data_IF_987258375503
#
_entry.id   IF_987258375503
#
_cell.length_a   1.000
_cell.length_b   1.000
_cell.length_c   1.000
_cell.angle_alpha   90.00
_cell.angle_beta   90.00
_cell.angle_gamma   90.00
#
_symmetry.space_group_name_H-M   'P 1'
#
loop_
_entity.id
_entity.type
_entity.pdbx_description
1 polymer ?
#
# COMPACT_ATOMS: atom_id res chain seq x y z
N UNK A 1 14.33 -19.01 6.35
CA UNK A 1 13.48 -17.95 6.85
C UNK A 1 12.63 -18.34 5.93
N UNK A 2 11.29 -17.69 6.27
CA UNK A 2 10.11 -18.12 5.35
C UNK A 2 10.46 -17.17 4.27
N UNK A 3 10.29 -17.10 3.43
CA UNK A 3 9.92 -16.01 2.30
C UNK A 3 8.50 -15.03 1.83
N UNK A 4 9.10 -13.83 2.21
CA UNK A 4 8.12 -13.08 2.45
C UNK A 4 7.44 -13.12 0.76
N UNK A 5 5.81 -13.15 0.82
CA UNK A 5 5.27 -12.55 -0.08
C UNK A 5 4.31 -11.67 -0.05
N UNK A 6 3.62 -11.37 -0.67
CA UNK A 6 2.86 -9.89 -0.98
C UNK A 6 1.58 -10.17 -2.16
N UNK A 7 0.87 -9.86 -2.13
CA UNK A 7 -0.35 -9.72 -3.60
C UNK A 7 -1.06 -8.27 -2.98
N UNK A 8 -1.11 -7.93 -4.68
CA UNK A 8 -1.64 -6.03 -4.30
C UNK A 8 -3.53 -6.74 -5.08
N UNK A 9 -4.18 -6.76 -3.93
CA UNK A 9 -5.20 -7.44 -4.30
C UNK A 9 -6.32 -6.44 -5.07
N UNK A 10 -5.90 -4.67 -4.33
CA UNK A 10 -6.11 -3.99 -5.37
C UNK A 10 -5.71 -2.64 -5.22
N UNK A 11 -5.95 -1.33 -6.05
CA UNK A 11 -5.13 -0.28 -6.41
C UNK A 11 -6.04 0.44 -6.30
N UNK A 12 -5.94 1.40 -4.63
CA UNK A 12 -6.49 2.51 -4.58
C UNK A 12 -6.38 3.76 -5.36
N UNK A 13 -5.43 4.11 -5.07
CA UNK A 13 -4.96 5.81 -5.99
C UNK A 13 -3.82 6.04 -6.08
N UNK A 14 -2.93 6.92 -6.44
CA UNK A 14 -1.40 6.98 -6.67
C UNK A 14 -1.47 8.49 -6.15
N UNK A 15 -0.38 8.66 -5.38
CA UNK A 15 -0.65 9.96 -4.58
C UNK A 15 0.30 10.84 -5.37
N UNK A 16 1.51 9.95 -5.84
CA UNK A 16 2.70 10.95 -6.57
C UNK A 16 3.52 9.60 -7.33
N UNK A 17 3.69 10.60 -8.55
CA UNK A 17 5.15 9.65 -9.09
C UNK A 17 6.67 10.75 -9.04
N UNK A 18 7.47 10.01 -9.02
CA UNK A 18 8.52 10.96 -9.50
C UNK A 18 9.60 10.75 -11.02
N UNK A 19 10.28 11.38 -10.80
CA UNK A 19 10.89 11.61 -11.77
C UNK A 19 11.52 9.63 -12.60
N UNK A 20 12.27 9.10 -11.66
CA UNK A 20 12.38 7.76 -12.03
C UNK A 20 11.27 6.18 -11.69
N UNK A 21 10.30 7.35 -11.84
CA UNK A 21 8.68 6.36 -12.02
C UNK A 21 8.24 5.62 -10.83
N UNK A 22 8.97 6.22 -9.85
CA UNK A 22 8.10 5.37 -8.67
C UNK A 22 6.82 5.87 -8.18
N UNK A 23 5.90 5.16 -7.89
CA UNK A 23 4.98 6.35 -7.70
C UNK A 23 4.75 5.62 -5.87
N UNK A 24 4.38 6.50 -5.20
CA UNK A 24 3.68 6.38 -4.20
C UNK A 24 2.10 6.11 -4.39
N UNK A 25 1.38 4.90 -3.28
CA UNK A 25 0.31 4.48 -4.21
C UNK A 25 -0.35 3.89 -2.63
N UNK A 26 -1.80 4.07 -2.63
CA UNK A 26 -2.21 3.73 -1.63
C UNK A 26 -2.87 2.13 -2.15
N UNK A 27 -3.17 0.81 -1.97
CA UNK A 27 -3.07 -0.37 -1.92
C UNK A 27 -3.93 -1.51 -0.96
N UNK A 28 -4.71 -2.03 -1.70
CA UNK A 28 -5.01 -3.27 -0.72
C UNK A 28 -4.44 -4.27 -0.90
N UNK A 29 -3.39 -4.42 0.21
CA UNK A 29 -2.22 -5.92 0.03
C UNK A 29 -2.14 -6.55 1.15
N UNK A 30 -2.24 -7.89 0.67
CA UNK A 30 -1.88 -9.22 1.20
C UNK A 30 -0.92 -9.25 1.65
N UNK A 31 -0.39 -9.63 2.85
CA UNK A 31 0.93 -10.14 3.00
C UNK A 31 1.52 -11.50 3.56
N UNK A 32 2.15 -12.23 3.48
CA UNK A 32 2.06 -13.40 3.74
C UNK A 32 0.73 -14.44 3.56
N UNK A 33 0.05 -13.89 3.17
CA UNK A 33 -1.33 -14.75 2.98
C UNK A 33 -2.48 -14.45 3.49
N UNK A 34 -1.87 -13.56 4.32
CA UNK A 34 -2.80 -12.55 5.91
C UNK A 34 -3.90 -11.97 4.89
N UNK A 35 -5.04 -11.30 5.78
CA UNK A 35 -6.10 -10.39 4.50
C UNK A 35 -5.66 -9.24 4.45
N UNK A 36 -5.93 -8.69 3.72
CA UNK A 36 -5.46 -7.63 2.80
C UNK A 36 -5.67 -6.93 3.51
N UNK A 37 -5.05 -5.56 3.77
CA UNK A 37 -4.75 -4.79 4.64
C UNK A 37 -4.22 -3.42 3.83
N UNK A 38 -4.78 -1.83 4.42
CA UNK A 38 -4.09 -0.93 3.40
C UNK A 38 -3.11 -0.86 3.80
N UNK A 39 -2.32 -0.12 2.87
CA UNK A 39 -1.07 0.39 2.53
C UNK A 39 -0.54 1.13 1.61
N UNK A 40 -0.08 1.83 2.34
CA UNK A 40 0.87 3.07 1.83
C UNK A 40 2.05 3.49 2.02
N UNK A 41 2.55 2.76 -0.06
CA UNK A 41 4.06 2.63 0.41
C UNK A 41 3.90 3.16 -1.21
N UNK A 42 5.92 3.47 -1.29
CA UNK A 42 6.40 3.64 -2.44
C UNK A 42 6.29 2.44 -3.33
N UNK A 43 6.06 2.11 -4.82
CA UNK A 43 6.04 1.19 -5.18
C UNK A 43 7.10 1.49 -6.72
N UNK A 44 8.22 0.47 -7.35
CA UNK A 44 8.62 0.31 -8.69
C UNK A 44 7.47 0.40 -9.67
N UNK A 45 8.03 0.77 -11.11
CA UNK A 45 7.09 0.90 -11.97
C UNK A 45 6.62 -0.41 -12.27
N UNK A 46 7.31 -1.13 -12.04
CA UNK A 46 6.88 -2.87 -12.12
C UNK A 46 5.93 -3.77 -11.03
N UNK A 47 5.47 -2.51 -9.73
CA UNK A 47 5.56 -2.88 -8.76
C UNK A 47 6.15 -5.08 -7.97
N UNK A 48 7.31 -4.57 -8.69
CA UNK A 48 8.47 -6.01 -7.74
C UNK A 48 9.00 -5.72 -6.86
N UNK A 49 9.52 -4.16 -6.34
CA UNK A 49 9.92 -3.75 -5.33
C UNK A 49 9.45 -2.78 -4.34
N UNK A 50 9.05 -2.71 -3.56
CA UNK A 50 8.56 -1.56 -2.60
C UNK A 50 9.27 -0.80 -1.70
N UNK A 51 9.21 0.57 -1.54
CA UNK A 51 10.20 1.43 -1.16
C UNK A 51 9.58 1.90 0.57
N UNK A 52 9.73 2.55 1.27
CA UNK A 52 9.72 3.15 2.52
C UNK A 52 7.88 3.63 2.22
N UNK A 53 7.14 2.61 3.49
CA UNK A 53 5.86 3.06 3.56
C UNK A 53 5.04 2.45 5.02
N UNK A 54 3.49 1.98 4.84
CA UNK A 54 3.40 1.72 6.31
C UNK A 54 2.14 1.04 6.02
N UNK A 55 1.51 0.25 6.68
CA UNK A 55 0.16 -1.12 6.64
C UNK A 55 -0.53 -0.54 8.03
N UNK A 56 -1.91 -0.23 7.35
CA UNK A 56 -2.76 0.37 8.28
C UNK A 56 -3.57 -1.01 8.05
N UNK A 57 -3.97 -1.14 9.44
CA UNK A 57 -5.25 -1.81 9.82
C UNK A 57 -7.22 -1.11 9.22
N UNK A 58 -7.71 -1.90 8.92
CA UNK A 58 -9.23 -1.54 8.42
C UNK A 58 -9.33 -0.40 9.57
N UNK A 59 -9.13 -0.91 10.93
CA UNK A 59 -9.92 0.42 11.58
C UNK A 59 -9.08 1.21 11.87
N UNK A 60 -7.51 1.56 11.73
CA UNK A 60 -6.74 2.49 11.46
C UNK A 60 -7.18 3.51 10.46
N UNK A 61 -7.57 3.02 8.79
CA UNK A 61 -7.52 3.12 8.02
C UNK A 61 -8.93 4.46 8.20
N UNK A 62 -9.93 3.79 8.46
CA UNK A 62 -11.19 4.13 8.68
C UNK A 62 -11.53 5.01 9.84
N UNK A 63 -10.54 5.62 10.99
CA UNK A 63 -10.37 6.81 11.53
C UNK A 63 -10.00 7.46 11.12
N UNK A 64 -8.67 7.54 9.73
CA UNK A 64 -8.01 8.66 8.93
C UNK A 64 -8.95 9.17 7.78
N UNK A 65 -9.77 8.12 7.39
CA UNK A 65 -10.86 8.76 6.33
C UNK A 65 -11.36 9.11 6.93
N UNK A 66 -12.63 9.52 7.95
CA UNK A 66 -13.63 9.79 9.08
C UNK A 66 -12.88 11.27 8.76
N UNK A 67 -11.43 11.53 10.09
CA UNK A 67 -10.95 12.67 10.30
C UNK A 67 -10.70 13.72 8.60
N UNK A 68 -10.65 13.11 7.78
CA UNK A 68 -10.79 13.99 6.42
C UNK A 68 -11.88 14.25 5.84
N UNK A 69 -12.66 13.38 6.08
CA UNK A 69 -13.89 13.41 5.10
C UNK A 69 -15.03 14.87 6.04
N UNK A 70 -14.81 15.97 6.60
CA UNK A 70 -14.67 16.81 7.54
C UNK A 70 -14.87 18.41 6.31
#
# INVERSE_FOLDING_TARGET
>A
MAEFTFDIEEKLLVLSENEKGWTKELNRVSFNGAPAKYDLRSWSPDHSKMGKGITLTNEEFDVLVTAFKK
#
